data_IF_539620328955
#
_entry.id   IF_539620328955
#
_cell.length_a   1.000
_cell.length_b   1.000
_cell.length_c   1.000
_cell.angle_alpha   90.00
_cell.angle_beta   90.00
_cell.angle_gamma   90.00
#
_symmetry.space_group_name_H-M   'P 1'
#
loop_
_entity.id
_entity.type
_entity.pdbx_description
1 polymer ?
#
# COMPACT_ATOMS: atom_id res chain seq x y z
N UNK A 1 -14.90 1.99 -6.58
CA UNK A 1 -13.20 2.14 -6.78
C UNK A 1 -12.79 0.76 -7.33
N UNK A 2 -11.54 0.92 -8.43
CA UNK A 2 -11.29 0.13 -8.69
C UNK A 2 -9.59 0.20 -8.28
N UNK A 3 -9.01 -0.93 -8.36
CA UNK A 3 -7.50 -0.68 -7.90
C UNK A 3 -6.51 -1.97 -8.45
N UNK A 4 -5.39 -1.86 -9.33
CA UNK A 4 -4.76 -3.20 -9.48
C UNK A 4 -3.83 -3.80 -8.39
N UNK A 5 -3.97 -3.27 -6.98
CA UNK A 5 -3.42 -3.91 -5.98
C UNK A 5 -3.69 -3.48 -4.76
N UNK A 6 -4.56 -4.36 -3.93
CA UNK A 6 -5.31 -3.67 -2.89
C UNK A 6 -4.15 -4.31 -1.35
N UNK A 7 -3.12 -3.32 -0.78
CA UNK A 7 -1.91 -4.08 0.26
C UNK A 7 -2.81 -3.41 1.90
N UNK A 8 -3.53 -4.31 2.49
CA UNK A 8 -3.60 -4.49 4.21
C UNK A 8 -2.45 -4.60 4.87
N UNK A 9 -2.68 -3.29 5.96
CA UNK A 9 -1.39 -3.46 6.65
C UNK A 9 -0.52 -2.35 5.82
N UNK A 10 0.02 -1.48 7.13
CA UNK A 10 1.26 -0.79 6.69
C UNK A 10 2.48 -0.10 7.55
N UNK A 11 2.63 -1.74 7.71
CA UNK A 11 4.16 -2.01 8.47
C UNK A 11 4.69 -1.69 7.42
N UNK A 12 6.07 -2.08 8.08
CA UNK A 12 7.40 -2.24 6.83
C UNK A 12 7.29 -2.95 5.97
N UNK A 13 6.32 -4.17 6.01
CA UNK A 13 6.40 -4.71 4.81
C UNK A 13 5.34 -4.23 3.69
N UNK A 14 4.26 -4.06 4.24
CA UNK A 14 3.05 -3.52 3.71
C UNK A 14 3.41 -2.09 2.98
N UNK A 15 3.90 -1.30 3.99
CA UNK A 15 4.21 0.13 2.96
C UNK A 15 5.05 0.17 1.66
N UNK A 16 5.94 -1.06 1.96
CA UNK A 16 7.05 -1.05 1.47
C UNK A 16 7.08 -1.84 0.17
N UNK A 17 5.55 -2.83 0.20
CA UNK A 17 5.05 -3.15 -1.39
C UNK A 17 4.55 -2.43 -2.12
N UNK A 18 3.49 -1.40 -1.12
CA UNK A 18 2.82 -0.59 -1.93
C UNK A 18 3.65 0.78 -2.45
N UNK A 19 4.76 0.52 -1.85
CA UNK A 19 5.58 2.40 -2.60
C UNK A 19 6.09 1.81 -3.33
N UNK A 20 6.54 0.17 -3.73
CA UNK A 20 7.13 -0.17 -4.34
C UNK A 20 6.46 -0.95 -5.94
N UNK A 21 5.28 -1.13 -5.61
CA UNK A 21 4.04 -1.42 -6.68
C UNK A 21 3.56 -0.06 -7.35
N UNK A 22 3.51 1.03 -6.67
CA UNK A 22 3.59 2.24 -7.18
C UNK A 22 4.42 2.99 -8.11
N UNK A 23 5.61 2.84 -7.70
CA UNK A 23 7.08 2.76 -8.72
C UNK A 23 7.06 2.50 -9.87
N UNK A 24 6.53 1.21 -9.68
CA UNK A 24 6.67 0.44 -10.81
C UNK A 24 5.02 1.08 -11.65
N UNK A 25 4.35 1.93 -11.47
CA UNK A 25 3.43 2.39 -12.75
C UNK A 25 1.99 1.54 -12.04
N UNK A 26 1.68 0.87 -10.55
CA UNK A 26 0.68 0.40 -10.25
C UNK A 26 -0.09 1.16 -10.23
N UNK A 27 -1.44 0.97 -10.26
CA UNK A 27 -2.82 1.90 -9.48
C UNK A 27 -2.76 1.01 -8.16
N UNK A 28 -2.50 1.49 -6.85
CA UNK A 28 -2.16 0.80 -5.53
C UNK A 28 -3.24 1.71 -4.71
N UNK A 29 -4.18 1.08 -3.58
CA UNK A 29 -4.45 1.56 -2.79
C UNK A 29 -3.94 0.94 -1.28
N UNK A 30 -3.36 1.52 -0.40
CA UNK A 30 -2.60 0.70 0.89
C UNK A 30 -3.81 1.39 2.37
N UNK A 31 -4.03 0.22 3.02
CA UNK A 31 -4.97 0.58 4.02
C UNK A 31 -4.21 0.21 5.38
N UNK A 32 -4.73 1.03 6.20
CA UNK A 32 -4.05 0.98 8.07
C UNK A 32 -5.33 1.14 8.65
N UNK A 33 -5.30 0.77 9.95
CA UNK A 33 -6.52 1.02 10.87
C UNK A 33 -5.73 2.13 11.46
N UNK A 34 -4.15 2.37 11.92
CA UNK A 34 -3.81 3.45 12.53
C UNK A 34 -3.57 4.57 11.53
N UNK A 35 -3.30 5.67 12.40
CA UNK A 35 -3.13 7.28 11.80
C UNK A 35 -1.45 7.49 10.95
N UNK A 36 -0.87 6.34 11.84
CA UNK A 36 1.09 6.42 11.42
C UNK A 36 0.91 5.41 10.76
N UNK A 37 1.72 5.18 9.76
CA UNK A 37 2.72 3.89 8.68
C UNK A 37 3.89 3.50 9.84
N UNK A 38 3.90 2.47 9.93
CA UNK A 38 5.18 1.41 10.50
C UNK A 38 4.40 0.64 11.81
#
# INVERSE_FOLDING_TARGET
MECALLVLGAGPGGYTAAFRAADLGLDVVLVERYASLG
#
